data_IF_792520310135
#
_entry.id   IF_792520310135
#
_cell.length_a   1.000
_cell.length_b   1.000
_cell.length_c   1.000
_cell.angle_alpha   90.00
_cell.angle_beta   90.00
_cell.angle_gamma   90.00
#
_symmetry.space_group_name_H-M   'P 1'
#
loop_
_entity.id
_entity.type
_entity.pdbx_description
1 polymer ?
#
# COMPACT_ATOMS: atom_id res chain seq x y z
N UNK A 1 -12.60 -5.51 21.15
CA UNK A 1 -12.01 -5.20 19.54
C UNK A 1 -13.43 -4.80 19.17
N UNK A 2 -12.62 -3.86 18.82
CA UNK A 2 -13.77 -3.11 17.26
C UNK A 2 -14.30 -4.25 16.02
N UNK A 3 -15.19 -4.34 15.30
CA UNK A 3 -16.16 -5.18 14.55
C UNK A 3 -14.84 -4.67 12.75
N UNK A 4 -13.82 -4.69 13.33
CA UNK A 4 -12.66 -4.54 11.99
C UNK A 4 -12.38 -5.39 11.15
N UNK A 5 -11.86 -5.05 10.00
CA UNK A 5 -11.84 -5.57 8.62
C UNK A 5 -13.08 -6.25 8.36
N UNK A 6 -14.02 -6.23 9.11
CA UNK A 6 -15.40 -7.37 8.24
C UNK A 6 -15.54 -6.84 7.13
N UNK A 7 -15.94 -7.83 6.66
CA UNK A 7 -16.89 -7.87 5.16
C UNK A 7 -17.39 -6.30 4.95
N UNK A 8 -17.71 -5.55 3.66
CA UNK A 8 -18.35 -4.65 3.17
C UNK A 8 -17.63 -2.62 4.20
N UNK A 9 -16.42 -3.24 4.57
CA UNK A 9 -15.93 -2.07 5.33
C UNK A 9 -15.13 -1.43 4.40
N UNK A 10 -14.19 -2.24 3.22
CA UNK A 10 -13.74 -1.41 2.79
C UNK A 10 -14.44 -1.38 1.27
N UNK A 11 -13.62 0.35 0.71
CA UNK A 11 -14.05 1.06 -0.26
C UNK A 11 -14.81 0.21 -1.60
N UNK A 12 -13.21 -0.89 -2.02
CA UNK A 12 -13.58 -1.65 -2.87
C UNK A 12 -14.30 -3.16 -2.80
N UNK A 13 -14.54 -3.20 -1.57
CA UNK A 13 -15.92 -4.09 -1.12
C UNK A 13 -16.91 -3.18 -2.20
N UNK A 14 -17.65 -2.18 -1.47
CA UNK A 14 -18.63 -1.50 -2.12
C UNK A 14 -18.87 -1.45 -3.44
N UNK A 15 -17.78 -1.25 -3.87
CA UNK A 15 -17.15 -1.18 -5.57
C UNK A 15 -17.46 -2.43 -6.18
N UNK A 16 -17.06 -3.36 -5.42
CA UNK A 16 -16.98 -4.74 -6.44
C UNK A 16 -18.45 -5.71 -6.16
N UNK A 17 -18.84 -5.09 -5.03
CA UNK A 17 -20.54 -5.55 -5.11
C UNK A 17 -21.39 -5.28 -5.56
N UNK A 18 -21.32 -3.87 -6.12
CA UNK A 18 -22.05 -3.09 -7.04
C UNK A 18 -21.98 -3.42 -8.21
N UNK A 19 -20.68 -4.13 -8.35
CA UNK A 19 -20.75 -3.63 -10.04
C UNK A 19 -20.15 -5.47 -10.49
N UNK A 20 -20.75 -6.54 -9.25
CA UNK A 20 -20.43 -7.55 -9.78
C UNK A 20 -21.65 -8.20 -10.05
N UNK A 21 -21.39 -9.32 -11.43
CA UNK A 21 -22.24 -10.13 -12.25
C UNK A 21 -22.52 -11.36 -11.52
N UNK A 22 -23.40 -11.34 -11.31
CA UNK A 22 -23.68 -12.81 -10.50
C UNK A 22 -24.52 -13.77 -11.47
N UNK A 23 -24.73 -13.16 -12.85
CA UNK A 23 -25.29 -13.95 -13.79
C UNK A 23 -24.56 -14.75 -14.41
N UNK A 24 -23.12 -13.97 -14.18
CA UNK A 24 -22.25 -15.25 -14.57
C UNK A 24 -21.69 -16.42 -13.72
N UNK A 25 -21.19 -17.56 -14.75
CA UNK A 25 -20.84 -18.70 -13.92
C UNK A 25 -19.60 -18.38 -12.90
N UNK A 26 -19.18 -19.02 -11.83
CA UNK A 26 -18.17 -19.25 -11.33
C UNK A 26 -17.13 -19.15 -11.44
N UNK A 27 -16.23 -19.58 -12.52
CA UNK A 27 -15.64 -19.67 -13.11
C UNK A 27 -15.11 -18.32 -13.84
N UNK A 28 -15.87 -17.58 -14.21
CA UNK A 28 -15.23 -16.35 -14.37
C UNK A 28 -14.82 -15.67 -13.26
N UNK A 29 -15.26 -16.15 -11.87
CA UNK A 29 -15.48 -15.10 -10.34
C UNK A 29 -13.88 -14.47 -10.60
N UNK A 30 -12.66 -14.62 -10.88
CA UNK A 30 -11.22 -14.51 -11.14
C UNK A 30 -11.27 -13.68 -11.62
N UNK A 31 -11.62 -13.47 -12.67
CA UNK A 31 -11.64 -12.55 -14.14
C UNK A 31 -12.21 -11.58 -14.05
N UNK A 32 -13.42 -11.71 -13.37
CA UNK A 32 -14.00 -10.39 -12.30
C UNK A 32 -13.45 -9.68 -11.66
N UNK A 33 -13.02 -10.07 -10.42
CA UNK A 33 -11.88 -9.38 -9.40
C UNK A 33 -11.18 -8.71 -10.31
N UNK A 34 -10.13 -9.42 -10.89
CA UNK A 34 -9.06 -8.90 -12.02
C UNK A 34 -9.64 -7.42 -12.63
N UNK A 35 -11.01 -7.75 -12.83
CA UNK A 35 -11.16 -6.51 -13.91
C UNK A 35 -11.74 -5.44 -12.88
N UNK A 36 -12.64 -5.74 -11.80
CA UNK A 36 -13.26 -4.87 -11.11
C UNK A 36 -11.90 -4.04 -10.25
N UNK A 37 -10.73 -4.96 -9.93
CA UNK A 37 -9.72 -3.92 -9.30
C UNK A 37 -8.50 -3.35 -10.31
N UNK A 38 -8.51 -3.36 -11.73
CA UNK A 38 -7.84 -2.59 -12.52
C UNK A 38 -8.99 -1.35 -13.07
N UNK A 39 -10.58 -1.51 -12.88
CA UNK A 39 -11.56 -0.43 -12.95
C UNK A 39 -11.22 0.67 -12.32
N UNK A 40 -11.00 -0.17 -10.87
CA UNK A 40 -11.16 1.06 -9.06
C UNK A 40 -9.44 1.63 -9.47
N UNK A 41 -8.30 1.39 -9.86
CA UNK A 41 -7.23 1.88 -9.93
C UNK A 41 -7.13 2.88 -11.17
N UNK A 42 -7.82 3.11 -11.95
CA UNK A 42 -8.44 4.03 -13.00
C UNK A 42 -9.79 4.99 -12.71
N UNK A 43 -10.08 4.70 -11.61
CA UNK A 43 -11.08 5.66 -10.83
C UNK A 43 -10.20 6.79 -10.23
N UNK A 44 -10.64 8.04 -10.34
CA UNK A 44 -10.02 9.37 -9.68
C UNK A 44 -10.46 8.95 -8.21
N UNK A 45 -10.04 9.95 -7.09
CA UNK A 45 -10.59 9.89 -5.70
C UNK A 45 -11.72 10.52 -5.65
N UNK A 46 -12.76 11.64 -6.37
CA UNK A 46 -13.65 11.74 -6.65
C UNK A 46 -14.84 10.41 -6.77
N UNK A 47 -13.94 9.83 -7.60
CA UNK A 47 -15.24 9.35 -8.60
C UNK A 47 -15.02 7.65 -7.44
N UNK A 48 -14.54 7.79 -6.78
CA UNK A 48 -13.86 6.63 -5.64
C UNK A 48 -15.20 7.18 -4.18
N UNK A 49 -15.63 8.11 -4.36
CA UNK A 49 -16.34 9.06 -2.99
C UNK A 49 -17.64 8.31 -2.55
N UNK A 50 -18.45 8.10 -3.71
CA UNK A 50 -20.07 7.24 -3.34
C UNK A 50 -19.67 6.08 -2.64
N UNK A 51 -18.31 5.06 -2.82
CA UNK A 51 -17.92 3.64 -2.24
C UNK A 51 -17.34 3.54 -1.12
N UNK A 52 -16.36 5.14 -0.97
CA UNK A 52 -15.64 5.51 0.60
C UNK A 52 -16.81 5.70 1.53
N UNK A 53 -18.30 6.54 1.13
CA UNK A 53 -18.89 7.43 2.02
C UNK A 53 -19.92 5.55 2.18
N UNK A 54 -19.93 4.83 1.29
CA UNK A 54 -20.82 3.32 1.25
C UNK A 54 -20.07 2.84 2.47
N UNK A 55 -18.87 3.09 2.78
CA UNK A 55 -18.02 2.08 3.70
C UNK A 55 -18.23 2.72 4.94
N UNK A 56 -18.00 3.99 5.24
CA UNK A 56 -17.98 4.77 6.59
C UNK A 56 -19.40 5.13 7.46
N UNK A 57 -20.01 5.54 6.32
CA UNK A 57 -21.20 6.56 6.98
C UNK A 57 -22.50 5.58 6.71
N UNK A 58 -22.66 5.26 5.27
CA UNK A 58 -24.30 4.16 5.14
C UNK A 58 -23.89 2.99 5.18
N UNK A 59 -22.80 2.37 5.75
CA UNK A 59 -22.90 0.91 5.82
C UNK A 59 -23.41 -0.19 5.36
N UNK A 60 -23.58 -0.26 4.09
CA UNK A 60 -24.32 -1.33 3.44
C UNK A 60 -23.41 -3.06 3.74
N UNK A 61 -24.12 -3.37 4.68
CA UNK A 61 -23.35 -4.67 4.53
C UNK A 61 -23.78 -5.48 3.72
N UNK A 62 -23.00 -6.82 3.52
CA UNK A 62 -23.52 -7.86 2.31
C UNK A 62 -24.00 -8.44 3.07
N UNK A 63 -24.76 -9.31 2.40
CA UNK A 63 -25.38 -10.55 2.61
C UNK A 63 -24.19 -12.09 2.54
N UNK A 64 -24.83 -13.01 2.91
CA UNK A 64 -23.55 -14.64 3.15
C UNK A 64 -23.10 -14.47 1.95
N UNK A 65 -23.95 -14.62 0.58
CA UNK A 65 -23.66 -15.05 -0.63
C UNK A 65 -22.69 -13.82 -1.22
N UNK A 66 -23.01 -12.74 -1.17
CA UNK A 66 -22.16 -12.18 -1.70
C UNK A 66 -20.74 -12.03 -0.53
N UNK A 67 -20.55 -12.10 0.64
CA UNK A 67 -19.52 -12.50 1.27
C UNK A 67 -18.20 -13.74 0.72
N UNK A 68 -19.15 -14.89 0.69
CA UNK A 68 -18.59 -15.87 0.40
C UNK A 68 -17.68 -16.64 -1.27
N UNK A 69 -18.96 -15.80 -2.10
CA UNK A 69 -18.54 -15.63 -3.59
C UNK A 69 -17.66 -14.47 -3.91
N UNK A 70 -17.71 -13.25 -3.38
CA UNK A 70 -17.40 -12.10 -3.80
C UNK A 70 -16.17 -11.11 -3.25
N UNK A 71 -16.13 -11.88 -2.21
CA UNK A 71 -14.71 -11.24 -0.89
C UNK A 71 -13.93 -11.86 -0.53
N UNK A 72 -14.40 -12.79 0.06
CA UNK A 72 -13.83 -13.85 1.14
C UNK A 72 -12.72 -14.88 0.08
N UNK A 73 -12.85 -15.28 -1.11
CA UNK A 73 -12.14 -15.98 -2.05
C UNK A 73 -10.69 -14.93 -2.56
N UNK A 74 -10.61 -13.55 -2.22
CA UNK A 74 -9.64 -12.92 -2.79
C UNK A 74 -9.16 -12.18 -1.73
N UNK A 75 -9.55 -12.17 -0.92
CA UNK A 75 -8.57 -11.09 0.33
C UNK A 75 -8.83 -11.77 1.60
N UNK A 76 -7.93 -12.14 2.59
CA UNK A 76 -7.79 -13.14 3.37
C UNK A 76 -8.45 -11.50 4.84
N UNK A 77 -8.73 -12.13 6.05
CA UNK A 77 -9.11 -11.44 7.29
C UNK A 77 -7.86 -10.57 7.64
N UNK A 78 -6.73 -11.14 7.04
CA UNK A 78 -5.43 -10.13 7.40
C UNK A 78 -5.11 -8.93 6.71
N UNK A 79 -5.14 -9.23 5.50
CA UNK A 79 -5.07 -7.99 4.50
C UNK A 79 -6.25 -6.86 4.48
N UNK A 80 -7.09 -7.36 4.85
CA UNK A 80 -8.37 -6.30 5.43
C UNK A 80 -8.05 -5.66 7.00
N UNK A 81 -7.36 -6.03 7.68
CA UNK A 81 -7.17 -5.18 8.83
C UNK A 81 -6.21 -4.81 9.08
N UNK A 82 -5.34 -4.98 8.01
CA UNK A 82 -4.12 -4.30 7.62
C UNK A 82 -4.51 -3.03 7.17
N UNK A 83 -5.10 -2.45 6.50
CA UNK A 83 -5.66 -1.85 5.62
C UNK A 83 -5.56 -0.03 6.11
N UNK A 84 -4.75 0.58 4.97
CA UNK A 84 -4.45 2.06 5.73
C UNK A 84 -5.50 3.05 6.07
N UNK A 85 -6.62 2.50 4.96
CA UNK A 85 -7.82 3.22 5.29
C UNK A 85 -9.26 2.79 7.02
N UNK A 86 -8.26 1.38 7.55
CA UNK A 86 -9.12 1.72 8.76
C UNK A 86 -7.70 1.80 9.79
N UNK A 87 -6.41 1.80 9.59
CA UNK A 87 -5.86 1.97 10.68
C UNK A 87 -4.63 3.31 10.66
N UNK A 88 -4.78 4.04 9.86
CA UNK A 88 -4.19 5.28 9.73
C UNK A 88 -2.41 5.48 9.85
N UNK A 89 -2.22 4.50 10.07
CA UNK A 89 -0.39 3.52 10.34
C UNK A 89 -0.37 2.47 10.02
N UNK A 90 -0.01 2.44 8.96
CA UNK A 90 0.16 0.86 8.94
C UNK A 90 1.71 0.76 7.83
N UNK A 91 2.93 1.07 8.20
CA UNK A 91 3.85 0.58 7.41
C UNK A 91 4.01 -1.13 7.46
N UNK A 92 3.60 -1.52 5.96
CA UNK A 92 3.66 -2.79 5.32
C UNK A 92 4.43 -3.37 5.31
N UNK A 93 5.15 -4.72 5.77
CA UNK A 93 5.88 -5.55 5.60
C UNK A 93 5.86 -6.45 4.82
N UNK A 94 5.83 -6.52 2.90
CA UNK A 94 5.50 -7.60 2.37
C UNK A 94 6.63 -8.30 1.22
N UNK A 95 6.88 -9.30 1.75
CA UNK A 95 8.02 -10.59 1.33
C UNK A 95 7.47 -11.02 -0.09
N UNK A 96 7.63 -11.11 -1.13
CA UNK A 96 7.45 -11.11 -2.57
C UNK A 96 8.39 -12.07 -3.01
N UNK A 97 9.79 -12.85 -2.09
CA UNK A 97 10.67 -13.99 -2.84
C UNK A 97 10.59 -14.76 -1.86
N UNK A 98 10.27 -16.04 -2.08
CA UNK A 98 10.54 -17.16 -1.08
C UNK A 98 11.46 -18.47 -1.72
N UNK A 99 12.82 -17.62 -2.63
CA UNK A 99 13.85 -18.66 -2.58
C UNK A 99 14.68 -19.39 -1.86
N UNK A 100 14.73 -20.34 -2.31
CA UNK A 100 15.36 -21.05 -0.38
C UNK A 100 16.77 -20.89 -0.33
N UNK A 101 17.56 -20.36 -1.35
CA UNK A 101 18.80 -19.85 -1.68
C UNK A 101 18.69 -18.21 -0.80
N UNK A 102 17.73 -18.09 -0.53
CA UNK A 102 17.71 -16.61 -0.19
C UNK A 102 17.40 -16.98 1.23
N UNK A 103 17.10 -17.57 1.76
CA UNK A 103 15.74 -17.66 3.01
C UNK A 103 16.97 -16.98 4.42
N UNK A 104 18.22 -17.88 4.34
CA UNK A 104 19.04 -16.98 5.58
C UNK A 104 19.19 -15.26 5.35
N UNK A 105 18.84 -14.57 4.02
CA UNK A 105 19.28 -13.13 3.69
C UNK A 105 17.81 -12.90 4.45
N UNK A 106 17.31 -13.44 4.09
CA UNK A 106 15.45 -12.56 4.67
C UNK A 106 15.16 -12.51 6.67
N UNK A 107 15.38 -14.33 6.40
CA UNK A 107 15.67 -14.41 8.39
C UNK A 107 16.43 -13.11 8.96
N UNK A 108 17.84 -12.84 8.59
CA UNK A 108 19.24 -11.39 9.39
C UNK A 108 17.76 -10.10 8.95
N UNK A 109 17.12 -10.15 7.87
CA UNK A 109 16.48 -9.03 7.53
C UNK A 109 15.28 -8.79 8.44
N UNK A 110 14.62 -10.11 8.73
CA UNK A 110 13.20 -9.84 9.03
C UNK A 110 13.31 -9.88 10.91
N UNK A 111 14.23 -10.02 11.47
CA UNK A 111 15.15 -9.65 13.19
C UNK A 111 14.47 -8.29 13.29
N UNK A 112 15.00 -7.64 12.12
CA UNK A 112 14.85 -5.61 12.40
C UNK A 112 13.48 -5.53 12.00
N UNK A 113 12.93 -6.47 11.34
CA UNK A 113 11.70 -5.87 11.03
C UNK A 113 10.59 -6.25 12.60
N UNK A 114 10.99 -7.23 13.11
CA UNK A 114 10.48 -7.52 14.23
C UNK A 114 10.09 -6.17 15.46
N UNK A 115 11.45 -5.20 15.66
CA UNK A 115 11.14 -4.50 16.17
C UNK A 115 10.18 -3.22 15.73
N UNK A 116 10.09 -3.21 14.45
CA UNK A 116 9.69 -1.98 14.25
C UNK A 116 7.91 -2.07 13.35
N UNK A 117 7.81 -3.18 12.78
CA UNK A 117 6.30 -3.68 12.40
C UNK A 117 5.48 -4.85 13.10
N UNK A 118 4.61 -4.36 13.22
CA UNK A 118 3.86 -5.46 14.25
C UNK A 118 3.27 -6.65 13.28
N UNK A 119 3.66 -7.66 14.07
CA UNK A 119 3.45 -8.81 13.25
C UNK A 119 1.79 -8.80 12.25
N UNK A 120 0.74 -8.25 12.70
CA UNK A 120 -0.59 -8.25 12.03
C UNK A 120 0.10 -7.27 10.43
N UNK A 121 1.15 -6.27 10.42
CA UNK A 121 1.22 -6.18 9.19
C UNK A 121 2.41 -6.39 7.93
N UNK A 122 2.96 -8.05 8.52
CA UNK A 122 3.67 -8.32 7.74
C UNK A 122 3.14 -9.67 6.62
N UNK A 123 2.74 -9.48 5.37
CA UNK A 123 2.63 -10.01 4.42
C UNK A 123 4.07 -11.03 3.87
N UNK A 124 3.77 -12.07 4.57
CA UNK A 124 4.70 -13.57 4.28
C UNK A 124 3.55 -14.66 4.68
N UNK A 125 3.57 -14.86 3.46
CA UNK A 125 2.76 -16.40 3.40
C UNK A 125 3.27 -16.51 1.71
N UNK A 126 4.26 -17.80 1.61
CA UNK A 126 4.68 -18.26 -0.20
C UNK A 126 3.44 -18.48 -0.79
N UNK A 127 2.39 -18.93 -0.21
CA UNK A 127 1.16 -19.36 -1.34
C UNK A 127 0.70 -18.08 -1.84
N UNK A 128 0.67 -16.65 -1.22
CA UNK A 128 -0.56 -15.72 -1.39
C UNK A 128 0.55 -14.89 -2.38
N UNK A 129 1.61 -14.62 -1.52
CA UNK A 129 2.89 -13.32 -2.32
C UNK A 129 3.65 -13.63 -2.76
N UNK A 130 4.18 -15.23 -3.23
CA UNK A 130 5.33 -15.56 -4.03
C UNK A 130 5.08 -14.47 -5.69
N UNK A 131 5.50 -13.40 -5.53
CA UNK A 131 5.23 -12.85 -7.00
C UNK A 131 6.84 -12.43 -7.71
N UNK A 132 7.74 -12.92 -7.09
CA UNK A 132 9.16 -12.49 -7.63
C UNK A 132 9.06 -10.93 -7.54
N UNK A 133 9.02 -10.47 -8.79
CA UNK A 133 9.71 -9.06 -8.77
C UNK A 133 8.20 -8.18 -9.04
N UNK A 134 7.09 -8.94 -9.11
CA UNK A 134 5.88 -8.39 -9.83
C UNK A 134 5.10 -8.08 -8.42
N UNK A 135 5.54 -7.32 -7.36
CA UNK A 135 5.38 -6.82 -6.19
C UNK A 135 4.11 -6.19 -6.54
N UNK A 136 3.37 -5.34 -7.26
CA UNK A 136 2.21 -4.75 -7.94
C UNK A 136 0.91 -5.81 -7.68
N UNK A 137 1.27 -7.00 -7.94
CA UNK A 137 0.03 -7.61 -7.74
C UNK A 137 -0.55 -7.97 -6.15
N UNK A 138 -0.01 -7.63 -5.21
CA UNK A 138 -0.54 -7.30 -3.72
C UNK A 138 -1.58 -6.14 -4.54
N UNK A 139 -1.78 -5.53 -5.27
CA UNK A 139 -2.78 -4.91 -5.66
C UNK A 139 -4.16 -5.12 -5.89
N UNK A 140 -3.68 -6.56 -6.83
CA UNK A 140 -4.42 -7.46 -7.07
C UNK A 140 -5.22 -8.35 -6.19
N UNK A 141 -4.83 -8.65 -4.87
CA UNK A 141 -5.58 -8.59 -3.44
C UNK A 141 -5.62 -7.64 -2.55
N UNK A 142 -4.91 -6.63 -2.40
CA UNK A 142 -5.63 -5.59 -1.63
C UNK A 142 -5.81 -3.86 -2.21
N UNK A 143 -7.04 -4.21 -3.49
CA UNK A 143 -7.32 -2.83 -4.00
C UNK A 143 -7.43 -1.59 -2.99
N UNK A 144 -7.86 -1.72 -2.33
CA UNK A 144 -8.17 -0.47 -1.09
C UNK A 144 -7.01 -0.39 -0.24
N UNK A 145 -5.25 -1.22 -0.62
CA UNK A 145 -4.08 -0.32 -0.37
C UNK A 145 -4.09 0.96 -0.44
N UNK A 146 -4.56 1.44 -1.38
CA UNK A 146 -4.00 2.68 -1.80
C UNK A 146 -5.43 4.21 -1.72
N UNK A 147 -6.29 3.53 -0.96
CA UNK A 147 -7.34 4.40 -0.37
C UNK A 147 -7.06 4.94 1.06
N UNK A 148 -6.99 5.95 0.89
CA UNK A 148 -6.58 7.08 2.38
C UNK A 148 -7.44 7.48 2.57
N UNK A 149 -8.01 7.90 3.55
CA UNK A 149 -9.02 9.55 3.80
C UNK A 149 -8.25 9.82 5.08
N UNK A 150 -7.08 10.12 4.66
CA UNK A 150 -6.28 11.22 5.48
C UNK A 150 -6.97 12.05 6.20
N UNK A 151 -8.00 12.91 5.77
CA UNK A 151 -8.45 14.23 6.75
C UNK A 151 -9.96 13.97 6.48
N UNK A 152 -10.89 13.10 6.38
CA UNK A 152 -12.14 12.84 6.44
C UNK A 152 -12.59 14.22 5.07
N UNK A 153 -11.68 14.90 4.45
CA UNK A 153 -12.37 15.55 3.19
C UNK A 153 -11.72 14.65 1.76
N UNK A 154 -12.37 15.05 0.70
CA UNK A 154 -12.05 14.95 -0.75
C UNK A 154 -11.08 16.26 -1.13
N UNK A 155 -10.20 16.93 -0.16
CA UNK A 155 -9.65 17.95 -0.05
C UNK A 155 -8.03 17.53 -0.60
N UNK A 156 -7.89 15.95 -0.99
CA UNK A 156 -6.76 15.53 -1.74
C UNK A 156 -6.59 16.80 -2.75
N UNK A 157 -7.78 16.89 -3.52
CA UNK A 157 -7.48 17.83 -4.91
C UNK A 157 -7.49 19.49 -4.42
N UNK A 158 -7.90 20.18 -3.17
CA UNK A 158 -7.91 21.35 -2.94
C UNK A 158 -6.96 21.56 -1.99
N UNK A 159 -6.46 20.53 -1.14
CA UNK A 159 -5.20 21.10 -0.28
C UNK A 159 -3.49 20.80 -1.16
N UNK A 160 -3.66 19.64 -1.91
CA UNK A 160 -2.44 20.06 -3.32
C UNK A 160 -2.51 21.24 -4.09
N UNK A 161 -3.76 21.84 -4.11
CA UNK A 161 -3.56 23.25 -4.85
C UNK A 161 -3.37 24.01 -4.17
N UNK A 162 -2.78 24.11 -2.71
CA UNK A 162 -2.46 25.20 -1.79
C UNK A 162 -1.10 25.58 -2.45
N UNK A 163 -0.41 24.67 -2.13
CA UNK A 163 1.46 24.56 -2.40
C UNK A 163 1.75 24.37 -3.38
N UNK A 164 2.08 25.46 -4.42
CA UNK A 164 2.27 25.18 -5.82
C UNK A 164 4.03 24.43 -6.31
N UNK A 165 3.52 23.49 -7.14
CA UNK A 165 4.83 22.76 -7.34
C UNK A 165 5.57 23.96 -8.06
N UNK A 166 7.12 23.04 -7.36
CA UNK A 166 7.87 23.97 -8.00
C UNK A 166 8.14 23.68 -9.83
N UNK A 167 8.98 24.33 -10.69
CA UNK A 167 8.55 24.15 -12.17
C UNK A 167 9.26 23.15 -12.67
N UNK A 168 8.79 22.34 -13.78
CA UNK A 168 8.96 21.12 -14.56
C UNK A 168 9.93 20.73 -14.73
N UNK A 169 11.09 21.67 -14.78
CA UNK A 169 12.31 22.01 -15.34
C UNK A 169 13.13 21.93 -13.86
N UNK A 170 12.70 21.98 -13.00
CA UNK A 170 13.43 21.97 -11.05
C UNK A 170 13.47 20.61 -10.84
N UNK A 171 15.19 20.06 -10.32
CA UNK A 171 15.49 18.92 -10.54
C UNK A 171 14.81 18.12 -9.40
N UNK A 172 14.01 19.10 -8.17
CA UNK A 172 13.44 18.85 -7.13
C UNK A 172 11.74 18.25 -7.37
N UNK A 173 11.72 18.74 -8.82
CA UNK A 173 10.08 18.36 -9.04
C UNK A 173 9.37 17.54 -8.81
N UNK A 174 10.31 15.78 -9.14
CA UNK A 174 9.60 14.91 -9.06
C UNK A 174 9.12 14.33 -7.33
N UNK A 175 10.16 14.51 -7.01
CA UNK A 175 10.62 14.45 -5.54
C UNK A 175 9.02 15.11 -4.92
N UNK A 176 8.71 16.53 -5.22
CA UNK A 176 7.85 16.89 -4.69
C UNK A 176 6.47 16.75 -5.31
N UNK A 177 6.28 15.80 -6.48
CA UNK A 177 4.92 15.45 -7.05
C UNK A 177 4.58 14.52 -6.39
N UNK A 178 5.90 13.54 -5.90
CA UNK A 178 5.34 12.06 -5.44
C UNK A 178 5.24 12.40 -3.74
N UNK A 179 5.18 13.68 -3.16
CA UNK A 179 5.24 13.82 -1.92
C UNK A 179 3.57 14.22 -1.81
N UNK A 180 3.16 14.97 -2.92
CA UNK A 180 1.31 15.05 -2.98
C UNK A 180 0.71 14.09 -3.33
N UNK A 181 1.35 13.12 -4.57
CA UNK A 181 0.66 11.69 -4.66
C UNK A 181 0.55 10.71 -3.88
N UNK A 182 1.45 10.87 -3.07
CA UNK A 182 1.88 9.89 -1.91
C UNK A 182 0.06 9.28 -1.39
N UNK A 183 0.40 8.00 -0.51
CA UNK A 183 -0.59 7.92 0.00
C UNK A 183 -0.71 6.32 1.18
N UNK A 184 0.63 5.50 0.42
CA UNK A 184 0.80 4.22 1.33
C UNK A 184 2.22 3.94 0.80
N UNK A 185 3.26 3.37 2.24
CA UNK A 185 4.51 3.03 2.06
C UNK A 185 4.20 1.47 2.11
N UNK A 186 5.34 0.96 1.77
CA UNK A 186 5.31 -0.67 1.57
C UNK A 186 6.89 -0.79 1.65
N UNK A 187 7.34 -1.66 2.58
CA UNK A 187 8.47 -2.26 3.44
C UNK A 187 8.59 -3.79 2.21
N UNK A 188 9.66 -3.32 0.72
CA UNK A 188 8.94 -4.64 -0.04
C UNK A 188 10.72 -5.29 -0.01
N UNK A 189 10.64 -6.89 0.17
CA UNK A 189 10.97 -7.97 0.57
C UNK A 189 11.14 -8.81 -0.97
N UNK A 190 11.89 -8.08 -2.08
CA UNK A 190 11.46 -9.37 -3.64
C UNK A 190 12.62 -9.71 -3.74
N UNK A 191 13.23 -10.47 -4.87
CA UNK A 191 14.56 -10.98 -4.86
C UNK A 191 15.46 -10.15 -4.86
N UNK A 192 15.18 -8.90 -5.41
CA UNK A 192 16.40 -7.72 -5.46
C UNK A 192 16.83 -7.55 -4.44
N UNK A 193 15.67 -7.27 -3.64
CA UNK A 193 16.18 -7.04 -2.13
C UNK A 193 17.07 -7.84 -1.16
N UNK A 194 16.38 -9.26 -1.39
CA UNK A 194 17.25 -10.74 -1.23
C UNK A 194 18.56 -10.45 -1.35
N UNK A 195 18.49 -10.22 -2.67
CA UNK A 195 20.51 -10.48 -2.88
C UNK A 195 21.48 -9.16 -2.93
N UNK A 196 20.69 -7.86 -2.71
CA UNK A 196 21.55 -6.79 -2.48
C UNK A 196 21.83 -6.70 -0.69
N UNK A 197 20.84 -7.68 0.17
CA UNK A 197 20.73 -7.21 1.33
C UNK A 197 20.32 -5.75 1.60
N UNK A 198 19.32 -5.26 1.34
CA UNK A 198 18.61 -4.21 0.86
C UNK A 198 17.09 -4.30 0.92
N UNK A 199 16.86 -3.54 1.75
CA UNK A 199 14.82 -3.39 1.89
C UNK A 199 14.24 -1.79 0.97
N UNK A 200 13.65 -2.60 0.05
CA UNK A 200 13.42 -1.70 -0.54
C UNK A 200 11.35 -0.69 -0.04
N UNK A 201 12.03 0.71 0.00
CA UNK A 201 10.75 1.35 0.19
C UNK A 201 9.91 2.43 -0.85
N UNK A 202 9.02 1.65 -0.97
CA UNK A 202 8.34 2.54 -1.82
C UNK A 202 6.97 2.90 -1.15
N UNK A 203 6.76 4.16 -2.38
CA UNK A 203 5.57 4.95 -1.82
C UNK A 203 4.23 4.93 -3.44
N UNK A 204 3.43 4.52 -2.87
CA UNK A 204 1.94 4.67 -3.92
C UNK A 204 1.24 5.75 -3.82
N UNK A 205 0.94 6.03 -5.49
CA UNK A 205 -0.45 7.04 -4.72
C UNK A 205 -1.78 6.66 -5.31
N UNK A 206 -2.67 7.12 -5.13
CA UNK A 206 -4.28 6.75 -5.21
C UNK A 206 -4.34 5.65 -6.46
N UNK A 207 -3.40 5.70 -7.38
CA UNK A 207 -3.58 4.90 -8.73
C UNK A 207 -3.08 3.63 -8.61
N UNK A 208 -2.38 3.14 -7.58
CA UNK A 208 -0.99 2.34 -7.33
C UNK A 208 -0.12 2.17 -7.85
N UNK A 209 0.55 3.28 -8.72
CA UNK A 209 1.51 3.53 -9.08
C UNK A 209 2.60 4.26 -7.98
N UNK A 210 4.01 3.26 -8.38
CA UNK A 210 4.98 3.84 -7.80
C UNK A 210 5.41 4.81 -7.95
N UNK A 211 4.86 5.92 -7.13
CA UNK A 211 5.50 7.75 -7.19
C UNK A 211 7.31 7.91 -6.61
N UNK A 212 7.59 6.88 -5.98
CA UNK A 212 8.83 7.47 -5.19
C UNK A 212 9.21 5.86 -4.92
N UNK A 213 10.66 5.89 -4.74
CA UNK A 213 11.12 4.42 -4.08
C UNK A 213 12.93 4.83 -3.67
N UNK A 214 13.38 4.35 -2.49
CA UNK A 214 14.94 4.14 -2.23
C UNK A 214 15.08 2.91 -1.69
N UNK A 215 16.42 2.38 -1.45
CA UNK A 215 16.73 1.34 -0.70
C UNK A 215 17.53 1.95 0.76
N UNK A 216 17.29 0.77 1.81
CA UNK A 216 17.62 1.10 3.04
C UNK A 216 18.49 -0.01 3.36
N UNK A 217 19.32 0.15 4.18
CA UNK A 217 20.09 -0.60 4.76
C UNK A 217 19.78 -1.48 6.15
N UNK A 218 18.98 -2.55 6.52
CA UNK A 218 18.45 -3.38 7.30
C UNK A 218 18.89 -2.71 8.59
N UNK A 219 20.34 -2.07 8.70
CA UNK A 219 20.31 -1.48 10.11
C UNK A 219 19.86 -0.14 10.80
N UNK A 220 19.36 0.51 9.41
CA UNK A 220 19.28 1.79 9.66
C UNK A 220 17.32 1.69 9.64
N UNK A 221 16.74 0.60 10.01
CA UNK A 221 15.50 0.60 9.59
C UNK A 221 15.12 1.25 10.68
N UNK A 222 15.49 0.83 12.39
CA UNK A 222 14.97 1.20 13.41
C UNK A 222 14.59 2.95 13.73
N UNK A 223 15.74 3.53 13.16
CA UNK A 223 15.85 5.07 13.12
C UNK A 223 14.88 5.70 11.64
N UNK A 224 14.83 4.79 10.71
CA UNK A 224 14.19 5.18 9.87
C UNK A 224 12.41 5.06 10.21
N UNK A 225 12.00 3.82 11.04
CA UNK A 225 10.86 3.88 11.40
C UNK A 225 10.67 4.91 12.52
N UNK A 226 11.48 5.34 13.34
CA UNK A 226 11.55 6.14 14.68
C UNK A 226 10.59 7.55 13.77
N UNK A 227 11.08 8.14 12.81
CA UNK A 227 11.42 9.16 12.25
C UNK A 227 9.55 9.43 11.41
N UNK A 228 9.11 8.12 10.95
CA UNK A 228 7.92 7.57 10.20
C UNK A 228 7.03 7.57 11.16
N UNK A 229 6.89 6.53 12.35
CA UNK A 229 5.55 7.21 13.56
C UNK A 229 6.02 8.77 13.82
N UNK A 230 6.23 9.65 13.78
CA UNK A 230 5.98 10.82 14.03
C UNK A 230 5.24 11.60 13.47
N UNK A 231 4.55 10.89 12.36
CA UNK A 231 3.97 11.23 11.40
C UNK A 231 4.82 11.52 10.24
N UNK A 232 5.96 11.24 10.03
CA UNK A 232 6.71 11.33 8.79
C UNK A 232 6.43 10.22 7.58
N UNK A 233 5.88 11.17 6.33
CA UNK A 233 5.87 10.89 5.02
C UNK A 233 7.12 11.32 4.45
N UNK A 234 6.79 10.84 3.39
CA UNK A 234 8.11 11.70 1.89
C UNK A 234 8.49 12.70 2.00
N UNK A 235 7.35 14.01 2.70
CA UNK A 235 7.83 15.37 2.94
C UNK A 235 9.15 15.46 3.90
N UNK A 236 8.74 14.67 4.72
CA UNK A 236 10.26 15.14 5.94
C UNK A 236 11.21 14.69 5.97
N UNK A 237 11.73 13.06 4.46
CA UNK A 237 12.86 13.34 4.09
C UNK A 237 13.46 13.72 3.11
N UNK A 238 12.82 14.64 2.59
CA UNK A 238 13.09 15.91 1.63
C UNK A 238 13.19 17.30 2.24
N UNK A 239 12.82 17.26 3.81
CA UNK A 239 13.35 18.22 4.65
C UNK A 239 15.02 18.28 5.58
N UNK A 240 14.88 17.08 5.80
CA UNK A 240 16.05 16.43 6.72
C UNK A 240 17.66 16.37 5.71
N UNK A 241 17.70 16.46 4.61
CA UNK A 241 18.47 16.63 3.49
C UNK A 241 19.59 15.31 4.01
N UNK A 242 18.41 14.52 4.08
CA UNK A 242 19.22 13.35 3.97
C UNK A 242 19.91 12.40 2.21
N UNK A 243 20.77 12.64 2.21
CA UNK A 243 21.76 12.38 0.48
C UNK A 243 21.21 10.86 0.52
N UNK A 244 20.72 10.94 -1.17
CA UNK A 244 20.01 10.16 -1.40
C UNK A 244 18.57 10.49 -1.92
N UNK A 245 18.23 10.95 -1.26
CA UNK A 245 16.31 11.40 -1.11
C UNK A 245 16.13 11.84 -2.34
N UNK A 246 16.90 12.87 -3.16
CA UNK A 246 16.46 13.51 -4.41
C UNK A 246 16.38 12.58 -6.05
N UNK A 247 16.94 11.72 -5.33
CA UNK A 247 16.75 10.35 -6.52
C UNK A 247 16.84 9.21 -6.42
N UNK A 248 15.63 8.83 -7.24
CA UNK A 248 14.82 7.14 -7.22
C UNK A 248 15.85 6.14 -6.97
N UNK A 249 15.35 5.35 -6.15
CA UNK A 249 15.94 4.69 -5.93
C UNK A 249 17.81 4.18 -5.52
N UNK A 250 18.00 5.77 -4.81
CA UNK A 250 19.25 5.54 -4.35
C UNK A 250 19.23 4.72 -3.36
N UNK A 251 20.61 4.54 -3.04
CA UNK A 251 20.83 4.28 -0.99
C UNK A 251 20.55 5.32 -0.52
N UNK A 252 19.52 5.47 1.14
CA UNK A 252 19.62 6.08 1.79
C UNK A 252 20.59 6.21 2.55
N UNK A 253 21.02 7.11 3.57
CA UNK A 253 22.09 6.94 4.08
C UNK A 253 21.88 8.22 4.99
N UNK A 254 21.88 7.82 6.71
CA UNK A 254 21.74 9.13 7.70
C UNK A 254 23.39 9.56 7.77
N UNK A 255 23.34 10.63 7.37
CA UNK A 255 24.61 11.65 7.48
C UNK A 255 24.28 12.50 9.02
N UNK A 256 24.84 11.66 9.73
CA UNK A 256 24.78 12.35 11.09
C UNK A 256 26.07 13.55 11.41
#
# INVERSE_FOLDING_TARGET
MADEGRYGQLPFDQFALTNWDFSLPTSKDQSQWLYLTKRWFALTLKERKPYIDAATTDRHFPNREQVERVLVPYQTQQERLINPFLTHDVSIWLRTCYAPGLARAYADMADFASEIVDNHQVLDDATLYDFGQNWDRILERMPSLCDCDYWGDIALDEAVEADPLPPVDDPTFALHDAIKRQVVMIYLIDRQALEEKLITLLWLDAHGECVWWFKLDPENLLEFAGWMARGAGLMMLAQFDCQGVWEKGSLIDWIF
#
